data_IF_003305714264
#
_entry.id   IF_003305714264
#
_cell.length_a   1.000
_cell.length_b   1.000
_cell.length_c   1.000
_cell.angle_alpha   90.00
_cell.angle_beta   90.00
_cell.angle_gamma   90.00
#
_symmetry.space_group_name_H-M   'P 1'
#
loop_
_entity.id
_entity.type
_entity.pdbx_description
1 polymer ?
#
# COMPACT_ATOMS: atom_id res chain seq x y z
N UNK A 1 -23.59 39.31 -22.71
CA UNK A 1 -22.56 38.96 -22.25
C UNK A 1 -23.17 38.92 -21.33
N UNK A 2 -23.54 37.76 -20.38
CA UNK A 2 -24.06 37.54 -19.20
C UNK A 2 -23.18 36.54 -18.53
N UNK A 3 -22.28 37.34 -17.15
CA UNK A 3 -21.71 36.50 -16.20
C UNK A 3 -22.78 36.21 -15.19
N UNK A 4 -22.79 34.94 -14.87
CA UNK A 4 -23.09 34.26 -13.35
C UNK A 4 -23.41 32.97 -12.97
N UNK A 5 -22.07 33.04 -12.04
CA UNK A 5 -21.73 32.13 -10.54
C UNK A 5 -22.11 30.84 -10.63
N UNK A 6 -20.84 30.21 -10.53
CA UNK A 6 -20.19 29.00 -9.61
C UNK A 6 -21.21 28.74 -8.87
N UNK A 7 -21.89 27.06 -8.48
CA UNK A 7 -22.03 27.07 -6.85
C UNK A 7 -21.37 25.80 -6.59
N UNK A 8 -20.11 26.09 -6.09
CA UNK A 8 -19.50 25.27 -5.08
C UNK A 8 -19.70 24.96 -4.28
N UNK A 9 -20.42 23.25 -4.13
CA UNK A 9 -21.16 22.78 -2.92
C UNK A 9 -19.62 22.40 -2.27
N UNK A 10 -19.17 23.57 -1.13
CA UNK A 10 -18.23 23.36 0.13
C UNK A 10 -19.34 23.16 1.29
N UNK A 11 -19.03 21.60 1.69
CA UNK A 11 -19.39 21.41 2.98
C UNK A 11 -18.31 20.44 3.30
N UNK A 12 -17.40 21.06 4.22
CA UNK A 12 -17.49 21.09 5.68
C UNK A 12 -18.00 19.90 6.64
N UNK A 13 -17.27 19.00 7.35
CA UNK A 13 -17.19 18.72 8.81
C UNK A 13 -15.72 18.45 9.00
N UNK A 14 -15.21 19.32 9.69
CA UNK A 14 -13.48 19.69 10.42
C UNK A 14 -14.30 19.32 11.52
N UNK A 15 -14.39 17.69 12.00
CA UNK A 15 -13.98 17.28 13.55
C UNK A 15 -12.75 17.31 14.17
N UNK A 16 -11.82 18.10 14.60
CA UNK A 16 -11.07 18.54 15.26
C UNK A 16 -11.51 18.58 16.82
N UNK A 17 -10.97 17.46 17.34
CA UNK A 17 -10.68 17.09 18.85
C UNK A 17 -10.84 15.32 19.18
N UNK A 18 -9.59 15.25 19.56
CA UNK A 18 -9.17 13.59 20.13
C UNK A 18 -9.82 12.58 19.77
N UNK A 19 -10.02 12.05 18.88
CA UNK A 19 -9.59 10.52 18.11
C UNK A 19 -8.42 10.37 18.75
N UNK A 20 -8.17 8.94 19.55
CA UNK A 20 -6.56 9.07 20.01
C UNK A 20 -6.25 8.75 18.65
N UNK A 21 -4.89 8.95 17.89
CA UNK A 21 -4.62 8.85 16.64
C UNK A 21 -3.91 7.00 16.80
N UNK A 22 -4.81 6.44 15.98
CA UNK A 22 -5.00 5.22 15.88
C UNK A 22 -3.86 4.58 14.58
N UNK A 23 -3.24 3.71 14.48
CA UNK A 23 -1.78 3.25 14.07
C UNK A 23 -0.87 3.30 14.71
N UNK A 24 0.35 3.24 14.37
CA UNK A 24 1.70 2.26 14.38
C UNK A 24 2.49 3.82 14.31
N UNK A 25 3.44 3.96 15.56
CA UNK A 25 4.25 4.99 15.20
C UNK A 25 5.46 5.20 14.95
N UNK A 26 5.96 5.87 13.77
CA UNK A 26 7.34 6.02 13.09
C UNK A 26 8.02 6.95 13.78
N UNK A 27 9.33 7.19 13.98
CA UNK A 27 10.39 8.34 14.31
C UNK A 27 10.45 8.74 12.90
N UNK A 28 9.51 8.83 11.95
CA UNK A 28 10.08 9.26 10.67
C UNK A 28 8.94 10.73 10.32
N UNK A 29 9.42 11.49 9.54
CA UNK A 29 8.24 12.75 9.32
C UNK A 29 7.60 12.52 7.94
N UNK A 30 6.25 12.33 8.01
CA UNK A 30 5.03 12.38 7.26
C UNK A 30 5.42 12.06 5.64
N UNK A 31 6.23 13.47 5.49
CA UNK A 31 7.16 13.30 3.68
C UNK A 31 7.88 12.23 3.63
N UNK A 32 8.81 11.74 4.69
CA UNK A 32 9.86 10.44 4.63
C UNK A 32 8.52 9.12 4.70
N UNK A 33 8.11 8.99 5.54
CA UNK A 33 6.99 8.23 5.43
C UNK A 33 6.18 7.84 4.06
N UNK A 34 5.83 8.97 3.47
CA UNK A 34 4.72 8.86 2.45
C UNK A 34 5.43 8.97 0.96
N UNK A 35 6.93 9.03 0.94
CA UNK A 35 8.05 8.99 0.53
C UNK A 35 8.26 7.03 0.17
N UNK A 36 8.92 6.67 0.76
CA UNK A 36 9.46 5.22 1.58
C UNK A 36 8.08 4.34 0.98
N UNK A 37 6.97 4.61 1.13
CA UNK A 37 5.26 4.07 1.11
C UNK A 37 5.37 4.24 -0.56
N UNK A 38 5.49 5.22 -1.25
CA UNK A 38 5.56 5.18 -2.93
C UNK A 38 6.82 4.93 -3.34
N UNK A 39 7.68 4.12 -2.75
CA UNK A 39 8.99 3.74 -3.08
C UNK A 39 9.05 2.18 -2.64
N UNK A 40 7.65 1.47 -2.41
CA UNK A 40 7.59 0.29 -1.75
C UNK A 40 7.34 -0.33 -3.13
N UNK A 41 7.79 -1.96 -2.63
CA UNK A 41 7.20 -3.18 -3.80
C UNK A 41 6.61 -4.15 -2.87
N UNK A 42 5.45 -4.25 -3.68
CA UNK A 42 4.91 -5.46 -2.90
C UNK A 42 5.22 -6.91 -3.76
N UNK A 43 5.86 -7.77 -3.32
CA UNK A 43 5.82 -9.13 -4.08
C UNK A 43 4.78 -9.66 -4.12
N UNK A 44 4.32 -9.36 -5.89
CA UNK A 44 2.85 -10.47 -6.12
C UNK A 44 2.66 -11.39 -5.42
N UNK A 45 3.40 -12.37 -6.07
CA UNK A 45 3.22 -13.89 -5.16
C UNK A 45 2.44 -14.09 -3.91
N UNK A 46 3.21 -13.37 -2.91
CA UNK A 46 2.22 -13.70 -1.60
C UNK A 46 0.87 -12.88 -1.47
N UNK A 47 0.57 -12.51 -2.76
CA UNK A 47 -0.94 -11.75 -2.61
C UNK A 47 -2.22 -13.00 -3.20
N UNK A 48 -1.57 -14.16 -3.34
CA UNK A 48 -2.36 -15.23 -4.55
C UNK A 48 -2.52 -14.89 -6.27
N UNK A 49 -2.87 -15.60 -6.65
CA UNK A 49 -2.87 -15.86 -8.30
C UNK A 49 -3.66 -14.82 -9.07
N UNK A 50 -4.52 -14.42 -8.23
CA UNK A 50 -5.50 -12.89 -8.61
C UNK A 50 -4.81 -11.67 -8.84
N UNK A 51 -4.16 -11.74 -8.19
CA UNK A 51 -3.15 -9.95 -8.14
C UNK A 51 -2.00 -10.40 -9.19
N UNK A 52 -2.18 -9.54 -10.32
CA UNK A 52 -0.95 -9.30 -10.74
C UNK A 52 0.25 -8.27 -11.07
N UNK A 53 -0.16 -7.21 -10.57
CA UNK A 53 0.70 -5.88 -10.21
C UNK A 53 0.09 -5.43 -9.19
N UNK A 54 0.75 -3.75 -8.81
CA UNK A 54 0.18 -3.06 -7.91
C UNK A 54 0.46 -1.52 -8.31
N UNK A 55 -0.19 -0.53 -8.21
CA UNK A 55 0.00 0.78 -8.18
C UNK A 55 0.11 1.69 -7.32
N UNK A 56 0.75 2.66 -6.76
CA UNK A 56 0.63 3.42 -5.43
C UNK A 56 0.49 4.77 -6.41
N UNK A 57 -0.76 5.47 -5.77
CA UNK A 57 -1.11 6.80 -5.72
C UNK A 57 -1.35 7.52 -4.37
N UNK A 58 -0.88 8.91 -4.30
CA UNK A 58 -0.99 9.91 -3.55
C UNK A 58 -1.93 10.61 -3.29
N UNK A 59 -3.55 10.53 -3.44
CA UNK A 59 -4.71 11.48 -3.71
C UNK A 59 -4.45 12.36 -2.82
N UNK A 60 -3.84 12.62 -1.52
CA UNK A 60 -3.55 14.00 -0.94
C UNK A 60 -2.65 13.57 -0.08
N UNK A 61 -1.83 14.71 0.85
CA UNK A 61 -0.61 14.70 1.22
C UNK A 61 -0.29 14.06 2.41
N UNK A 62 -1.52 13.48 3.45
CA UNK A 62 -2.04 12.32 4.21
C UNK A 62 -2.00 11.20 4.19
N UNK A 63 -2.87 10.80 2.59
CA UNK A 63 -2.99 9.65 2.01
C UNK A 63 -2.29 8.63 1.13
N UNK A 64 -2.12 7.67 0.96
CA UNK A 64 -1.22 6.83 0.26
C UNK A 64 -2.01 5.65 -0.02
N UNK A 65 -2.14 5.42 -1.10
CA UNK A 65 -2.92 4.02 -1.59
C UNK A 65 -1.99 3.36 -2.21
N UNK A 66 -2.07 1.86 -2.07
CA UNK A 66 -1.38 1.14 -2.73
C UNK A 66 -2.89 0.32 -3.07
N UNK A 67 -2.93 0.13 -4.67
CA UNK A 67 -4.13 -0.10 -5.71
C UNK A 67 -3.68 -1.63 -5.96
N UNK A 68 -4.39 -2.41 -5.78
CA UNK A 68 -3.79 -4.27 -6.33
C UNK A 68 -4.90 -4.47 -7.49
N UNK A 69 -4.02 -4.74 -8.50
CA UNK A 69 -4.26 -5.03 -9.92
C UNK A 69 -4.46 -6.70 -10.05
N UNK A 70 -5.88 -7.11 -10.45
CA UNK A 70 -6.02 -8.21 -10.78
C UNK A 70 -5.45 -8.27 -12.93
N UNK A 71 -6.07 -9.41 -13.27
CA UNK A 71 -5.93 -9.30 -14.60
C UNK A 71 -6.56 -8.29 -15.56
N UNK A 72 -5.63 -7.26 -16.93
CA UNK A 72 -6.66 -6.51 -17.93
C UNK A 72 -6.41 -4.91 -16.85
N UNK A 73 -5.77 -5.21 -15.70
CA UNK A 73 -6.13 -3.90 -14.96
C UNK A 73 -6.85 -3.50 -13.91
N UNK A 74 -7.91 -4.34 -13.90
CA UNK A 74 -9.43 -4.55 -13.20
C UNK A 74 -8.42 -4.32 -11.47
N UNK A 75 -9.10 -3.22 -11.26
CA UNK A 75 -9.10 -2.97 -9.07
C UNK A 75 -9.51 -3.91 -8.52
N UNK A 76 -8.83 -4.69 -7.88
CA UNK A 76 -8.98 -6.22 -6.66
C UNK A 76 -9.24 -5.47 -5.28
N UNK A 77 -8.47 -4.65 -5.13
CA UNK A 77 -8.43 -3.88 -3.57
C UNK A 77 -7.44 -2.88 -3.57
N UNK A 78 -7.84 -2.10 -2.51
CA UNK A 78 -6.69 -0.57 -1.81
C UNK A 78 -6.33 -1.28 -0.56
N UNK A 79 -5.09 -0.57 -0.50
CA UNK A 79 -4.23 -0.22 0.95
C UNK A 79 -4.19 0.84 0.92
N UNK A 80 -4.98 1.25 1.64
CA UNK A 80 -5.35 2.65 2.09
C UNK A 80 -4.29 3.04 3.11
N UNK A 81 -3.78 4.14 3.27
CA UNK A 81 -2.75 4.93 4.57
C UNK A 81 -2.68 5.59 4.61
N UNK A 82 -3.28 5.70 5.78
CA UNK A 82 -3.35 7.49 6.43
C UNK A 82 -1.85 7.45 7.13
N UNK A 83 -1.23 8.87 7.22
CA UNK A 83 0.15 9.52 8.28
C UNK A 83 -0.36 10.73 8.82
N UNK A 84 -0.54 10.56 9.64
CA UNK A 84 -0.85 11.62 10.89
C UNK A 84 0.14 11.77 11.40
N UNK A 85 0.52 13.82 11.57
CA UNK A 85 2.06 13.97 12.27
C UNK A 85 1.76 13.59 13.30
N UNK A 86 2.86 13.34 14.32
CA UNK A 86 2.72 12.99 15.78
C UNK A 86 4.54 13.33 16.27
N UNK A 87 4.53 14.69 16.80
CA UNK A 87 5.76 15.20 17.50
C UNK A 87 6.19 15.48 15.97
N UNK A 88 7.78 15.31 16.36
CA UNK A 88 8.99 14.40 15.58
C UNK A 88 8.45 13.49 14.39
N UNK A 89 7.62 12.97 14.76
CA UNK A 89 7.44 11.58 13.64
C UNK A 89 6.00 11.33 13.25
N UNK A 90 5.09 10.18 12.92
CA UNK A 90 4.39 10.02 12.50
C UNK A 90 3.59 9.06 12.54
N UNK A 91 2.29 8.84 12.91
CA UNK A 91 0.90 7.78 13.02
C UNK A 91 0.94 7.59 11.41
N UNK A 92 1.11 5.73 11.88
CA UNK A 92 0.62 5.35 10.48
C UNK A 92 -0.68 4.56 10.20
N UNK A 93 -1.34 4.48 9.80
CA UNK A 93 -2.47 4.00 10.15
C UNK A 93 -2.38 3.08 8.60
N UNK A 94 -3.49 1.66 8.21
CA UNK A 94 -3.78 1.20 6.99
C UNK A 94 -4.76 0.49 6.60
N UNK A 95 -5.98 0.38 6.14
CA UNK A 95 -7.34 -0.15 6.05
C UNK A 95 -7.33 -0.55 4.31
N UNK A 96 -7.98 -1.93 4.34
CA UNK A 96 -8.33 -2.54 3.15
C UNK A 96 -9.49 -2.07 3.26
N UNK A 97 -9.36 -1.56 1.70
CA UNK A 97 -10.69 -0.59 0.95
C UNK A 97 -10.98 -2.16 -0.67
N UNK A 98 -12.04 -2.06 -0.77
CA UNK A 98 -12.61 -2.89 -1.75
C UNK A 98 -13.74 -2.17 -2.80
N UNK A 99 -12.90 -1.91 -3.97
CA UNK A 99 -13.95 -1.39 -4.97
C UNK A 99 -15.31 -1.86 -5.23
N UNK A 100 -16.34 -1.09 -4.90
CA UNK A 100 -18.01 -1.81 -5.11
C UNK A 100 -18.34 -3.08 -6.13
N UNK A 101 -17.97 -3.11 -7.37
CA UNK A 101 -18.39 -4.04 -7.81
C UNK A 101 -17.53 -5.30 -7.50
N UNK A 102 -16.74 -5.64 -6.35
CA UNK A 102 -15.70 -6.25 -6.19
C UNK A 102 -16.46 -7.03 -4.92
N UNK A 103 -16.84 -6.07 -4.01
CA UNK A 103 -17.25 -6.01 -2.28
C UNK A 103 -18.65 -7.14 -2.62
N UNK A 104 -19.52 -6.89 -3.46
CA UNK A 104 -20.66 -7.68 -3.83
C UNK A 104 -20.10 -9.28 -3.53
N UNK A 105 -19.23 -9.50 -4.14
CA UNK A 105 -18.84 -10.81 -4.99
C UNK A 105 -17.24 -11.35 -3.54
N UNK A 106 -17.04 -10.31 -3.07
CA UNK A 106 -16.46 -10.84 -1.79
C UNK A 106 -16.94 -11.63 -0.54
N UNK A 107 -18.21 -10.26 -0.59
CA UNK A 107 -19.32 -10.84 0.73
C UNK A 107 -19.75 -11.83 0.49
N UNK A 108 -20.57 -12.31 -0.63
CA UNK A 108 -21.13 -13.61 -0.71
C UNK A 108 -19.84 -14.30 -0.93
N UNK A 109 -18.57 -14.51 -1.35
CA UNK A 109 -17.91 -15.63 -1.02
C UNK A 109 -17.40 -15.63 0.60
N UNK A 110 -17.26 -14.67 1.42
CA UNK A 110 -17.51 -15.10 2.77
C UNK A 110 -18.82 -15.02 3.05
N UNK A 111 -19.55 -15.27 2.62
CA UNK A 111 -20.79 -15.96 3.55
C UNK A 111 -20.87 -17.36 3.45
N UNK A 112 -20.06 -17.60 2.38
CA UNK A 112 -19.97 -19.04 1.66
C UNK A 112 -19.08 -20.07 2.16
N UNK A 113 -17.84 -19.43 2.45
CA UNK A 113 -16.54 -20.12 2.74
C UNK A 113 -15.89 -19.37 3.90
N UNK A 114 -16.16 -19.58 5.15
CA UNK A 114 -14.97 -19.10 6.48
C UNK A 114 -13.63 -19.00 6.07
N UNK A 115 -12.89 -19.32 5.15
CA UNK A 115 -11.70 -19.43 4.83
C UNK A 115 -11.72 -17.67 3.73
N UNK A 116 -12.38 -17.41 3.15
CA UNK A 116 -12.80 -16.20 2.44
C UNK A 116 -12.44 -14.85 3.49
N UNK A 117 -13.06 -15.15 4.80
CA UNK A 117 -12.82 -14.11 5.84
C UNK A 117 -11.18 -14.02 6.69
N UNK A 118 -10.96 -15.74 6.69
CA UNK A 118 -9.15 -15.85 6.96
C UNK A 118 -8.33 -15.29 6.03
N UNK A 119 -8.70 -15.73 4.85
CA UNK A 119 -7.74 -14.47 3.64
C UNK A 119 -7.87 -13.28 3.63
N UNK A 120 -9.18 -12.43 4.14
CA UNK A 120 -9.11 -11.03 4.74
C UNK A 120 -8.19 -10.54 5.51
N UNK A 121 -8.13 -11.31 6.34
CA UNK A 121 -7.36 -11.01 7.77
C UNK A 121 -5.80 -11.11 7.00
N UNK A 122 -5.40 -11.99 6.50
CA UNK A 122 -4.11 -12.66 6.08
C UNK A 122 -3.74 -10.72 5.04
N UNK A 123 -4.50 -10.65 4.47
CA UNK A 123 -4.55 -9.39 3.41
C UNK A 123 -3.79 -8.13 4.49
N UNK A 124 -4.94 -7.80 5.37
CA UNK A 124 -4.92 -6.81 6.50
C UNK A 124 -3.64 -6.70 6.75
N UNK A 125 -2.93 -8.38 7.23
CA UNK A 125 -1.15 -8.43 7.66
C UNK A 125 -0.70 -8.06 7.10
N UNK A 126 -0.70 -8.80 5.57
CA UNK A 126 -0.05 -8.27 4.05
C UNK A 126 0.14 -6.41 4.30
N UNK A 127 -0.70 -5.99 4.06
CA UNK A 127 -1.19 -3.88 4.31
C UNK A 127 -0.10 -3.69 4.65
N UNK A 128 -0.02 -4.04 6.30
CA UNK A 128 0.62 -3.34 7.03
C UNK A 128 1.70 -3.65 7.35
N UNK A 129 2.46 -5.17 6.76
CA UNK A 129 3.68 -4.96 6.33
C UNK A 129 4.37 -4.65 5.11
N UNK A 130 2.98 -4.40 4.61
CA UNK A 130 4.31 -3.65 3.01
C UNK A 130 4.61 -2.24 3.25
N UNK A 131 3.46 -1.42 4.75
CA UNK A 131 4.06 -0.08 4.66
C UNK A 131 4.58 -0.02 6.02
N UNK A 132 5.13 -0.72 6.93
CA UNK A 132 5.83 -1.31 7.85
C UNK A 132 7.53 -1.48 7.12
N UNK A 133 7.72 -2.20 6.66
CA UNK A 133 8.86 -2.72 5.76
C UNK A 133 9.23 -1.69 5.06
N UNK A 134 8.52 -1.01 4.57
CA UNK A 134 8.52 0.99 3.61
C UNK A 134 9.14 1.49 4.67
N UNK A 135 8.26 1.63 5.46
CA UNK A 135 9.14 2.82 6.00
C UNK A 135 10.30 2.36 6.76
N UNK A 136 10.49 0.97 7.19
CA UNK A 136 11.64 0.80 7.85
C UNK A 136 12.78 0.10 7.00
N UNK A 137 12.89 0.27 5.58
CA UNK A 137 13.56 0.31 5.25
C UNK A 137 14.02 -1.11 4.53
N UNK A 138 13.24 -2.14 5.04
CA UNK A 138 13.86 -3.64 5.66
C UNK A 138 13.01 -4.26 4.20
N UNK A 139 13.67 -5.62 3.73
CA UNK A 139 12.45 -6.60 2.82
C UNK A 139 11.41 -7.10 3.91
N UNK A 140 10.09 -7.04 2.60
CA UNK A 140 9.08 -7.50 2.82
C UNK A 140 9.25 -8.91 3.87
N UNK A 141 8.29 -9.64 4.67
CA UNK A 141 8.18 -10.46 5.68
C UNK A 141 7.57 -11.43 4.90
N UNK A 142 7.82 -12.23 3.91
CA UNK A 142 7.20 -13.35 3.64
C UNK A 142 6.26 -14.30 4.85
N UNK A 143 6.72 -14.46 5.95
CA UNK A 143 6.23 -15.66 6.40
C UNK A 143 5.54 -14.67 7.29
N UNK A 144 4.64 -14.00 7.52
CA UNK A 144 3.54 -13.24 7.96
C UNK A 144 1.73 -14.15 7.34
N UNK A 145 2.07 -14.62 6.62
CA UNK A 145 0.73 -15.54 6.51
C UNK A 145 0.99 -16.76 7.12
N UNK A 146 2.30 -17.26 7.83
CA UNK A 146 2.60 -18.83 7.81
C UNK A 146 3.10 -18.99 9.81
N UNK A 147 1.47 -18.97 10.53
CA UNK A 147 2.44 -19.62 11.97
C UNK A 147 2.89 -20.14 12.34
N UNK A 148 3.27 -21.05 11.29
CA UNK A 148 4.76 -22.05 12.03
C UNK A 148 5.78 -21.59 11.02
N UNK A 149 5.96 -20.95 10.69
CA UNK A 149 7.26 -19.99 9.87
C UNK A 149 7.68 -19.99 11.29
N UNK A 150 7.43 -18.67 11.92
CA UNK A 150 8.43 -17.62 12.95
C UNK A 150 8.74 -18.90 14.07
N UNK A 151 7.48 -19.97 13.94
CA UNK A 151 8.19 -21.43 15.41
C UNK A 151 9.42 -21.82 14.68
N UNK A 152 9.26 -22.07 13.30
CA UNK A 152 10.58 -23.28 12.87
C UNK A 152 11.69 -22.30 12.45
N UNK A 153 11.77 -20.76 12.52
CA UNK A 153 12.45 -19.97 12.57
C UNK A 153 13.21 -19.71 13.88
N UNK A 154 12.67 -19.69 14.90
CA UNK A 154 12.92 -19.76 16.37
C UNK A 154 14.05 -20.89 16.57
N UNK A 155 13.52 -22.57 16.13
CA UNK A 155 14.02 -23.53 16.68
C UNK A 155 15.11 -23.55 15.52
N UNK A 156 15.59 -22.85 14.44
CA UNK A 156 16.93 -23.75 13.81
C UNK A 156 16.96 -21.96 12.77
N UNK A 157 18.44 -21.64 13.25
CA UNK A 157 18.68 -20.21 12.59
C UNK A 157 19.25 -20.17 11.89
N UNK A 158 19.60 -21.47 11.16
CA UNK A 158 19.95 -21.01 9.44
C UNK A 158 18.65 -21.17 8.62
N UNK A 159 17.71 -21.62 9.05
CA UNK A 159 16.53 -21.05 8.45
C UNK A 159 16.44 -19.53 8.45
N UNK A 160 16.46 -18.66 9.42
CA UNK A 160 16.25 -17.42 9.79
C UNK A 160 17.11 -17.04 8.21
N UNK A 161 18.58 -17.15 8.23
CA UNK A 161 19.13 -16.60 7.57
C UNK A 161 18.73 -16.75 5.87
N UNK A 162 18.28 -18.28 5.40
CA UNK A 162 17.58 -18.66 4.30
C UNK A 162 16.25 -18.06 3.83
N UNK A 163 15.36 -17.78 5.06
CA UNK A 163 14.00 -16.73 4.92
C UNK A 163 14.37 -15.33 4.37
N UNK A 164 15.47 -14.73 5.37
CA UNK A 164 15.88 -13.09 5.21
C UNK A 164 16.36 -12.64 3.58
N UNK A 165 17.19 -14.04 3.05
CA UNK A 165 18.05 -14.38 1.65
C UNK A 165 16.81 -14.45 0.78
N UNK A 166 15.95 -14.95 1.22
CA UNK A 166 14.22 -15.20 -0.01
C UNK A 166 13.69 -13.78 0.04
N UNK A 167 13.73 -13.22 1.39
CA UNK A 167 12.74 -11.50 0.91
C UNK A 167 13.43 -11.02 0.34
N UNK A 168 14.84 -10.91 0.21
CA UNK A 168 15.67 -9.95 -0.52
C UNK A 168 15.80 -10.19 -1.90
N UNK A 169 15.88 -11.09 -2.26
CA UNK A 169 15.84 -11.60 -3.50
C UNK A 169 14.35 -11.65 -3.98
N UNK A 170 13.26 -11.96 -3.31
CA UNK A 170 12.19 -10.92 -3.68
C UNK A 170 11.69 -10.12 -3.99
N UNK A 171 12.22 -9.29 -3.02
CA UNK A 171 11.93 -7.83 -3.29
C UNK A 171 12.81 -7.37 -4.54
N UNK A 172 13.98 -8.07 -4.84
CA UNK A 172 14.65 -7.66 -6.06
C UNK A 172 13.85 -7.73 -7.30
N UNK A 173 13.14 -8.98 -7.32
CA UNK A 173 12.55 -9.49 -8.21
C UNK A 173 11.47 -8.90 -8.37
N UNK A 174 10.55 -8.41 -7.70
CA UNK A 174 9.65 -7.37 -7.50
C UNK A 174 9.64 -6.04 -7.82
N UNK A 175 11.13 -5.63 -7.59
CA UNK A 175 11.37 -4.04 -8.12
C UNK A 175 11.89 -4.75 -9.88
N UNK A 176 12.28 -5.28 -10.29
CA UNK A 176 12.47 -5.72 -11.39
C UNK A 176 11.44 -5.83 -12.32
N UNK A 177 10.14 -6.90 -12.19
CA UNK A 177 9.04 -6.73 -12.33
C UNK A 177 8.14 -5.77 -12.87
N UNK A 178 8.01 -4.63 -11.27
CA UNK A 178 7.22 -3.40 -11.42
C UNK A 178 7.94 -2.72 -12.39
N UNK A 179 9.38 -2.62 -12.87
CA UNK A 179 9.82 -1.64 -13.26
C UNK A 179 9.80 -2.09 -14.59
N UNK A 180 9.53 -3.33 -15.67
CA UNK A 180 9.52 -3.58 -16.58
C UNK A 180 8.23 -3.17 -17.24
N UNK A 181 7.29 -3.75 -16.37
CA UNK A 181 5.76 -3.16 -16.66
C UNK A 181 5.78 -2.08 -16.38
N UNK A 182 6.44 -1.00 -15.74
CA UNK A 182 6.14 0.38 -15.83
C UNK A 182 7.46 0.64 -16.97
N UNK A 183 8.34 0.61 -17.42
CA UNK A 183 8.87 0.64 -19.08
C UNK A 183 7.68 0.55 -19.84
N UNK A 184 7.40 -0.61 -19.75
CA UNK A 184 6.32 -1.09 -21.13
C UNK A 184 4.94 -0.51 -21.26
N UNK A 185 4.89 0.01 -19.96
CA UNK A 185 2.95 0.70 -19.87
C UNK A 185 3.34 1.93 -20.12
N UNK A 186 4.33 2.91 -19.32
CA UNK A 186 4.06 4.25 -18.94
C UNK A 186 5.38 5.14 -19.44
N UNK A 187 6.32 4.39 -20.44
CA UNK A 187 7.35 4.98 -20.88
C UNK A 187 8.25 5.79 -19.43
N UNK A 188 9.41 6.48 -19.86
CA UNK A 188 10.51 6.93 -19.15
C UNK A 188 9.83 8.09 -18.06
N UNK A 189 8.45 8.21 -18.20
CA UNK A 189 8.07 9.66 -17.27
C UNK A 189 7.75 9.45 -15.23
N UNK A 190 8.26 8.22 -14.94
CA UNK A 190 7.90 7.88 -13.94
C UNK A 190 9.72 7.34 -13.16
N UNK A 191 10.18 8.68 -12.57
CA UNK A 191 11.43 8.80 -12.03
C UNK A 191 12.37 10.03 -12.11
N UNK A 192 11.66 10.55 -12.58
CA UNK A 192 12.30 11.82 -13.47
C UNK A 192 11.56 13.30 -13.17
N UNK A 193 10.62 13.30 -12.45
CA UNK A 193 9.81 14.34 -11.89
C UNK A 193 10.46 14.88 -10.55
N UNK A 194 12.10 14.63 -10.04
CA UNK A 194 13.04 15.45 -8.87
C UNK A 194 14.28 16.28 -9.51
N UNK A 195 13.97 16.81 -10.83
CA UNK A 195 14.58 17.81 -10.94
C UNK A 195 14.31 18.56 -12.31
N UNK A 196 13.72 19.72 -11.89
CA UNK A 196 14.15 20.83 -12.33
C UNK A 196 13.22 21.16 -13.75
N UNK A 197 11.86 21.06 -13.83
CA UNK A 197 11.14 22.32 -14.60
C UNK A 197 9.84 22.68 -14.37
N UNK A 198 9.64 24.31 -13.86
CA UNK A 198 8.53 25.04 -13.59
C UNK A 198 7.58 25.15 -14.29
N UNK A 199 6.63 25.43 -13.78
CA UNK A 199 5.02 26.33 -14.29
C UNK A 199 4.10 25.17 -14.78
N UNK A 200 3.27 25.40 -14.77
CA UNK A 200 1.72 25.09 -15.01
C UNK A 200 0.91 24.32 -15.67
N UNK A 201 0.03 24.41 -14.57
CA UNK A 201 -1.37 23.42 -14.80
C UNK A 201 -2.20 24.75 -14.44
N UNK A 202 -2.54 25.82 -15.94
CA UNK A 202 -4.12 26.61 -15.73
C UNK A 202 -3.71 26.77 -17.08
N UNK A 203 -5.12 26.02 -17.50
CA UNK A 203 -6.11 26.34 -18.66
C UNK A 203 -6.79 25.09 -19.00
#
# INVERSE_FOLDING_TARGET
>A
MSLSKSILALFMAVSLAACGASGDYYEKPPAEVAKAIKGAYLPTHVLGSQIKRSRVTQPSPDTVVTTLLGAGGREMMHFVTTITPDGSGSRVSTELSIPEGVKDRLDEAVSKDPMAAHAMGVMQMLAKEHVAAAIEGRPFDMTLGNPNAKAAMAMNPEMKQHVDAANAAAADIARHEQQADFESSYGSEWGESGSSSADGWGN
#
